data_IF_680481739668
#
_entry.id   IF_680481739668
#
_cell.length_a   1.000
_cell.length_b   1.000
_cell.length_c   1.000
_cell.angle_alpha   90.00
_cell.angle_beta   90.00
_cell.angle_gamma   90.00
#
_symmetry.space_group_name_H-M   'P 1'
#
loop_
_entity.id
_entity.type
_entity.pdbx_description
1 polymer ?
#
# COMPACT_ATOMS: atom_id res chain seq x y z
N UNK A 1 16.84 -0.18 2.14
CA UNK A 1 16.35 0.46 1.13
C UNK A 1 14.95 1.25 1.21
N UNK A 2 15.10 2.02 0.07
CA UNK A 2 13.57 3.17 0.44
C UNK A 2 12.51 2.07 -0.91
N UNK A 3 11.63 1.96 -0.73
CA UNK A 3 10.31 1.71 -1.06
C UNK A 3 9.08 2.19 -1.25
N UNK A 4 8.54 2.31 -2.50
CA UNK A 4 7.19 2.79 -2.53
C UNK A 4 6.31 1.58 -2.72
N UNK A 5 5.76 1.56 -1.67
CA UNK A 5 4.84 0.20 -1.22
C UNK A 5 3.59 0.16 -2.22
N UNK A 6 3.39 1.44 -2.48
CA UNK A 6 1.60 1.45 -2.97
C UNK A 6 1.78 2.26 -4.63
N UNK A 7 1.95 2.12 -5.82
CA UNK A 7 1.78 2.79 -6.92
C UNK A 7 0.92 1.83 -7.72
N UNK A 8 0.26 2.74 -8.77
CA UNK A 8 -0.51 2.46 -9.96
C UNK A 8 -0.03 2.87 -11.39
N UNK A 9 0.25 2.00 -12.16
CA UNK A 9 0.89 2.80 -13.36
C UNK A 9 -0.22 2.54 -14.55
N UNK A 10 -0.26 3.56 -15.39
CA UNK A 10 -1.42 3.35 -16.73
C UNK A 10 -1.50 2.19 -17.61
N UNK A 11 -0.11 1.12 -17.35
CA UNK A 11 -0.36 -0.38 -17.86
C UNK A 11 -1.93 -1.17 -17.40
N UNK A 12 -1.24 -1.44 -16.04
CA UNK A 12 -2.33 -2.32 -14.93
C UNK A 12 -3.88 -1.57 -14.62
N UNK A 13 -3.54 0.06 -14.29
CA UNK A 13 -4.47 0.84 -13.57
C UNK A 13 -5.34 2.10 -14.26
N UNK A 14 -6.78 1.54 -15.07
CA UNK A 14 -7.08 2.38 -15.83
C UNK A 14 -7.32 3.93 -15.24
N UNK A 15 -7.38 4.34 -13.85
CA UNK A 15 -7.24 5.37 -13.45
C UNK A 15 -5.88 6.06 -13.05
N UNK A 16 -5.27 5.22 -13.85
CA UNK A 16 -3.61 5.73 -13.74
C UNK A 16 -3.25 6.52 -14.63
N UNK A 17 -2.66 7.98 -14.83
CA UNK A 17 -1.85 8.23 -16.12
C UNK A 17 -0.14 8.29 -15.70
N UNK A 18 0.35 7.54 -14.90
CA UNK A 18 1.55 7.27 -14.58
C UNK A 18 2.34 6.60 -15.80
N UNK A 19 3.02 6.74 -16.58
CA UNK A 19 4.32 6.40 -17.52
C UNK A 19 5.13 5.04 -16.80
N UNK A 20 5.19 4.25 -17.00
CA UNK A 20 7.11 3.58 -16.85
C UNK A 20 7.90 4.19 -16.39
N UNK A 21 8.05 5.44 -17.91
CA UNK A 21 9.02 5.85 -17.89
C UNK A 21 8.92 7.27 -16.38
N UNK A 22 8.23 8.04 -16.95
CA UNK A 22 7.89 8.92 -15.33
C UNK A 22 8.01 8.07 -14.15
N UNK A 23 7.87 7.04 -13.68
CA UNK A 23 7.76 6.42 -12.20
C UNK A 23 9.31 6.14 -12.33
N UNK A 24 10.16 5.86 -13.14
CA UNK A 24 11.52 5.39 -13.29
C UNK A 24 12.36 7.29 -13.10
N UNK A 25 12.27 8.06 -14.52
CA UNK A 25 12.68 9.21 -13.90
C UNK A 25 12.50 9.79 -12.60
N UNK A 26 11.04 9.64 -12.04
CA UNK A 26 10.95 10.36 -10.68
C UNK A 26 11.60 9.12 -9.91
N UNK A 27 11.56 8.47 -9.73
CA UNK A 27 12.54 7.17 -8.64
C UNK A 27 13.72 7.50 -8.89
N UNK A 28 14.57 7.88 -9.62
CA UNK A 28 15.71 8.67 -9.69
C UNK A 28 15.89 10.12 -8.80
N UNK A 29 15.02 10.35 -9.31
CA UNK A 29 14.95 12.05 -8.71
C UNK A 29 15.07 12.23 -7.30
N UNK A 30 14.32 10.88 -6.76
CA UNK A 30 13.73 10.64 -5.30
C UNK A 30 14.65 9.55 -4.36
N UNK A 31 15.84 8.78 -5.07
CA UNK A 31 16.38 7.59 -4.84
C UNK A 31 15.51 6.69 -3.83
N UNK A 32 14.76 6.47 -4.71
CA UNK A 32 13.80 5.31 -4.98
C UNK A 32 14.51 3.81 -5.07
N UNK A 33 14.91 2.83 -4.35
CA UNK A 33 15.21 1.86 -5.09
C UNK A 33 14.14 0.59 -5.18
N UNK A 34 13.36 0.14 -4.78
CA UNK A 34 12.11 -0.66 -5.74
C UNK A 34 10.43 0.33 -5.44
N UNK A 35 9.75 0.19 -6.30
CA UNK A 35 8.07 0.12 -6.50
C UNK A 35 7.66 -1.06 -6.70
N UNK A 36 6.32 -1.22 -5.83
CA UNK A 36 5.39 -2.60 -5.33
C UNK A 36 4.27 -1.85 -6.54
N UNK A 37 4.33 -2.73 -7.42
CA UNK A 37 3.25 -2.11 -8.42
C UNK A 37 1.83 -2.48 -8.22
N UNK A 38 0.93 -1.77 -7.59
CA UNK A 38 -0.53 -2.43 -6.89
C UNK A 38 -1.49 -2.43 -7.56
N UNK A 39 -1.43 -2.77 -8.95
CA UNK A 39 -2.46 -2.35 -10.05
C UNK A 39 -3.55 -3.19 -9.63
N UNK A 40 -4.63 -2.43 -10.38
CA UNK A 40 -6.26 -2.62 -9.92
C UNK A 40 -7.00 -4.07 -11.19
N UNK A 41 -6.05 -4.24 -11.80
CA UNK A 41 -6.18 -5.08 -13.02
C UNK A 41 -5.51 -6.50 -12.46
N UNK A 42 -4.62 -6.32 -11.73
CA UNK A 42 -3.84 -7.37 -10.58
C UNK A 42 -2.47 -7.64 -11.31
N UNK A 43 -1.83 -8.67 -10.82
CA UNK A 43 -0.15 -8.39 -10.56
C UNK A 43 -0.07 -8.45 -12.40
N UNK A 44 1.37 -8.23 -12.72
CA UNK A 44 1.65 -8.12 -14.13
C UNK A 44 2.23 -9.71 -14.72
N UNK A 45 2.24 -9.81 -15.62
CA UNK A 45 2.44 -11.19 -16.10
C UNK A 45 4.07 -11.09 -16.38
N UNK A 46 4.57 -12.64 -15.76
CA UNK A 46 6.11 -12.31 -15.75
C UNK A 46 6.90 -11.66 -17.19
N UNK A 47 6.00 -12.24 -18.11
CA UNK A 47 6.93 -11.58 -19.02
C UNK A 47 6.88 -10.65 -19.64
N UNK A 48 5.36 -9.49 -18.81
CA UNK A 48 5.67 -8.24 -18.90
C UNK A 48 6.58 -6.80 -17.86
N UNK A 49 6.22 -8.04 -16.83
CA UNK A 49 7.17 -6.95 -15.68
C UNK A 49 8.65 -7.54 -16.27
N UNK A 50 9.46 -8.74 -15.95
CA UNK A 50 10.65 -8.61 -17.25
C UNK A 50 11.24 -8.26 -17.49
N UNK A 51 9.86 -7.54 -18.84
CA UNK A 51 10.61 -6.93 -20.24
C UNK A 51 10.72 -4.63 -19.85
N UNK A 52 9.65 -4.95 -18.55
CA UNK A 52 9.55 -3.66 -17.72
C UNK A 52 11.33 -3.66 -17.42
N UNK A 53 11.07 -4.66 -16.51
CA UNK A 53 12.68 -4.58 -15.42
C UNK A 53 14.05 -3.94 -16.51
N UNK A 54 13.64 -4.46 -17.70
CA UNK A 54 15.23 -4.69 -18.36
C UNK A 54 15.04 -3.09 -18.60
N UNK A 55 14.56 -2.26 -18.47
CA UNK A 55 14.45 -1.04 -18.94
C UNK A 55 14.48 -0.07 -17.68
N UNK A 56 14.52 -0.66 -16.33
CA UNK A 56 14.74 -0.22 -15.28
C UNK A 56 15.89 0.27 -14.92
N UNK A 57 16.88 1.20 -14.93
CA UNK A 57 18.13 1.12 -14.28
C UNK A 57 18.22 1.79 -12.68
N UNK A 58 18.73 0.58 -12.09
CA UNK A 58 18.80 1.43 -10.36
C UNK A 58 17.33 1.03 -10.32
N UNK A 59 16.08 0.88 -10.76
CA UNK A 59 14.93 0.43 -10.00
C UNK A 59 15.19 -0.67 -9.83
N UNK A 60 13.97 -1.58 -9.29
CA UNK A 60 13.33 -2.31 -8.92
C UNK A 60 11.76 -2.56 -8.93
N UNK A 61 11.40 -3.63 -10.02
CA UNK A 61 9.97 -3.81 -10.00
C UNK A 61 9.39 -4.79 -9.13
N UNK A 62 8.84 -4.70 -7.99
CA UNK A 62 7.92 -5.58 -7.48
C UNK A 62 6.14 -6.07 -7.71
N UNK A 63 6.11 -7.31 -8.09
CA UNK A 63 4.76 -7.36 -8.39
C UNK A 63 3.57 -7.42 -7.60
N UNK A 64 2.80 -6.79 -7.44
CA UNK A 64 1.82 -6.55 -6.37
C UNK A 64 0.44 -6.41 -7.00
N UNK A 65 -0.73 -6.12 -5.95
CA UNK A 65 -1.76 -5.69 -6.46
C UNK A 65 -2.44 -4.94 -5.35
N UNK A 66 -3.60 -4.13 -5.93
CA UNK A 66 -4.97 -4.02 -5.08
C UNK A 66 -6.01 -4.29 -5.36
N UNK A 67 -6.33 -4.80 -4.42
CA UNK A 67 -7.77 -5.73 -4.34
C UNK A 67 -8.84 -4.85 -3.81
N UNK A 68 -9.96 -4.25 -4.54
CA UNK A 68 -10.94 -3.80 -3.81
C UNK A 68 -11.77 -4.91 -3.12
N UNK A 69 -12.24 -4.40 -1.97
CA UNK A 69 -12.82 -5.44 -1.31
C UNK A 69 -14.02 -4.98 -0.97
N UNK A 70 -15.13 -5.68 0.20
CA UNK A 70 -16.83 -5.00 0.69
C UNK A 70 -16.27 -4.26 1.00
N UNK A 71 -15.36 -4.17 1.95
CA UNK A 71 -14.85 -2.87 3.51
C UNK A 71 -13.59 -2.24 3.40
N UNK A 72 -13.12 -1.89 1.74
CA UNK A 72 -12.50 -1.07 1.53
C UNK A 72 -10.81 -2.04 0.63
N UNK A 73 -9.83 -1.19 0.22
CA UNK A 73 -8.98 -1.91 -0.57
C UNK A 73 -7.88 -2.62 0.66
N UNK A 74 -7.48 -3.76 0.22
CA UNK A 74 -6.26 -4.04 0.36
C UNK A 74 -4.94 -4.27 -0.70
N UNK A 75 -3.78 -3.63 -0.08
CA UNK A 75 -2.49 -4.45 -1.30
C UNK A 75 -1.99 -5.69 -0.62
N UNK A 76 -1.78 -6.22 -2.33
CA UNK A 76 -1.42 -7.45 -1.98
C UNK A 76 -0.25 -8.03 -2.42
N UNK A 77 0.61 -9.00 -2.06
CA UNK A 77 2.11 -9.09 -1.91
C UNK A 77 2.09 -10.52 -2.04
N UNK A 78 2.89 -11.08 -3.40
CA UNK A 78 2.91 -12.72 -3.56
C UNK A 78 1.84 -13.36 -4.47
N UNK A 79 0.78 -12.69 -4.66
CA UNK A 79 -0.24 -13.18 -5.23
C UNK A 79 0.59 -13.16 -6.98
N UNK A 80 0.37 -14.05 -7.78
CA UNK A 80 0.82 -14.07 -9.46
C UNK A 80 -0.55 -14.16 -10.23
N UNK A 81 -1.66 -13.84 -9.71
CA UNK A 81 -2.66 -13.69 -10.67
C UNK A 81 -3.84 -13.20 -9.26
N UNK A 82 -4.78 -12.96 -10.34
CA UNK A 82 -6.36 -12.64 -9.02
C UNK A 82 -7.15 -13.89 -9.02
N UNK A 83 -7.39 -14.17 -7.96
CA UNK A 83 -8.32 -15.61 -7.84
C UNK A 83 -9.48 -15.55 -7.19
N UNK A 84 -10.76 -16.01 -7.47
CA UNK A 84 -12.16 -15.76 -7.31
C UNK A 84 -12.34 -15.44 -5.73
N UNK A 85 -13.01 -14.70 -5.67
CA UNK A 85 -13.52 -14.82 -3.86
C UNK A 85 -12.56 -14.09 -2.96
N UNK A 86 -11.27 -13.01 -3.66
CA UNK A 86 -11.09 -12.43 -3.23
C UNK A 86 -10.85 -11.10 -2.27
N UNK A 87 -12.57 -10.75 -3.07
CA UNK A 87 -13.40 -9.40 -3.07
C UNK A 87 -13.67 -9.65 -1.33
N UNK A 88 -13.81 -10.80 -0.63
CA UNK A 88 -14.47 -11.00 0.82
C UNK A 88 -13.58 -11.39 1.39
N UNK A 89 -13.24 -10.37 2.50
CA UNK A 89 -12.00 -10.39 3.49
C UNK A 89 -11.56 -11.72 4.03
N UNK A 90 -12.82 -12.67 4.13
CA UNK A 90 -11.80 -13.80 4.97
C UNK A 90 -11.86 -14.47 3.91
N UNK A 91 -12.61 -14.79 3.20
CA UNK A 91 -12.23 -16.07 1.81
C UNK A 91 -10.59 -14.87 1.47
N UNK A 92 -10.25 -13.97 1.01
CA UNK A 92 -9.46 -13.67 1.13
C UNK A 92 -7.72 -13.99 1.87
N UNK A 93 -8.46 -13.68 3.26
CA UNK A 93 -7.36 -14.39 4.44
C UNK A 93 -7.16 -15.87 4.34
N UNK A 94 -7.87 -16.51 3.72
CA UNK A 94 -7.85 -18.06 3.47
C UNK A 94 -6.71 -18.46 2.26
N UNK A 95 -7.02 -17.48 1.31
CA UNK A 95 -6.47 -17.80 0.46
C UNK A 95 -5.14 -17.09 0.46
N UNK A 96 -4.96 -16.13 0.82
CA UNK A 96 -3.68 -15.42 1.10
C UNK A 96 -2.85 -16.56 2.10
N UNK A 97 -3.27 -16.30 3.46
CA UNK A 97 -2.30 -18.00 4.32
C UNK A 97 -2.02 -19.55 3.04
N UNK A 98 -3.36 -19.95 1.90
CA UNK A 98 -2.65 -20.86 1.14
C UNK A 98 -1.56 -19.95 0.58
N UNK A 99 -1.47 -19.30 -0.39
CA UNK A 99 -0.82 -18.87 -1.37
C UNK A 99 1.01 -18.56 -0.92
N UNK A 100 0.71 -18.24 0.84
CA UNK A 100 1.42 -17.22 1.47
C UNK A 100 1.93 -15.86 1.04
N UNK A 101 1.33 -15.36 0.85
CA UNK A 101 0.77 -13.61 0.64
C UNK A 101 0.83 -12.99 1.89
N UNK A 102 1.57 -11.84 1.67
CA UNK A 102 1.32 -10.75 2.71
C UNK A 102 0.19 -9.70 2.21
N UNK A 103 -1.00 -9.38 3.49
CA UNK A 103 -1.94 -8.22 3.05
C UNK A 103 -2.00 -7.37 3.91
N UNK A 104 -1.90 -6.07 3.59
CA UNK A 104 -2.30 -4.90 4.02
C UNK A 104 -3.79 -4.33 4.13
N UNK A 105 -3.88 -3.63 4.92
CA UNK A 105 -5.48 -2.71 5.02
C UNK A 105 -4.68 -1.36 4.12
N UNK A 106 -5.27 -0.95 2.93
CA UNK A 106 -4.70 0.20 1.87
C UNK A 106 -5.82 1.53 2.77
N UNK A 107 -4.45 2.46 3.12
CA UNK A 107 -5.67 3.93 3.32
C UNK A 107 -6.73 3.47 3.83
N UNK A 108 -7.54 2.75 5.18
CA UNK A 108 -8.39 2.26 5.52
C UNK A 108 -9.42 3.74 5.90
N UNK A 109 -8.65 5.28 6.67
CA UNK A 109 -9.18 6.18 6.81
C UNK A 109 -9.42 6.92 5.86
N UNK A 110 -9.40 6.84 4.73
CA UNK A 110 -9.40 7.44 3.43
C UNK A 110 -11.35 8.25 3.41
N UNK A 111 -11.45 9.63 3.66
CA UNK A 111 -12.40 10.39 3.42
C UNK A 111 -13.02 10.04 5.15
N UNK A 112 -12.72 9.64 5.92
CA UNK A 112 -13.18 9.31 7.28
C UNK A 112 -13.09 10.43 8.08
N UNK A 113 -12.18 11.17 8.23
CA UNK A 113 -12.38 12.78 8.69
C UNK A 113 -13.16 13.89 8.31
N UNK A 114 -13.49 13.49 6.36
CA UNK A 114 -14.33 14.66 6.00
C UNK A 114 -15.34 15.06 6.91
N UNK A 115 -15.65 15.93 6.23
CA UNK A 115 -16.89 16.88 6.79
C UNK A 115 -18.22 15.94 5.81
N UNK A 116 -20.14 15.42 6.43
CA UNK A 116 -20.67 15.57 5.78
C UNK A 116 -20.90 16.25 4.39
N UNK A 117 -21.35 15.52 2.97
CA UNK A 117 -21.62 13.87 3.02
C UNK A 117 -20.66 13.24 2.70
N UNK A 118 -19.41 13.75 2.52
CA UNK A 118 -17.92 13.78 1.88
C UNK A 118 -17.32 12.34 2.56
N UNK A 119 -17.92 12.06 4.06
CA UNK A 119 -17.21 10.98 5.08
C UNK A 119 -18.11 10.01 4.79
N UNK A 120 -19.20 9.67 4.17
CA UNK A 120 -19.69 8.59 3.42
C UNK A 120 -18.75 7.75 2.31
N UNK A 121 -17.97 8.57 2.10
CA UNK A 121 -16.96 7.76 1.15
C UNK A 121 -15.90 6.68 1.68
N UNK A 122 -15.74 6.93 3.07
CA UNK A 122 -14.89 5.58 4.09
C UNK A 122 -15.78 4.50 3.55
N UNK A 123 -15.06 3.50 2.60
CA UNK A 123 -15.30 2.19 2.41
C UNK A 123 -15.44 1.39 3.86
N UNK A 124 -14.47 1.46 4.69
CA UNK A 124 -14.18 0.70 5.90
C UNK A 124 -15.80 0.71 6.50
N UNK A 125 -16.60 2.17 7.25
CA UNK A 125 -17.35 2.72 7.66
C UNK A 125 -18.38 2.97 6.93
N UNK A 126 -18.62 2.28 5.89
CA UNK A 126 -19.92 2.78 4.83
C UNK A 126 -20.96 2.09 5.47
N UNK A 127 -21.15 0.69 6.05
CA UNK A 127 -22.45 0.49 6.65
C UNK A 127 -23.06 0.53 8.06
N UNK A 128 -22.21 1.59 8.78
CA UNK A 128 -21.83 1.97 10.03
C UNK A 128 -23.09 3.20 10.41
N UNK A 129 -24.43 2.93 10.92
CA UNK A 129 -24.95 3.62 11.23
C UNK A 129 -24.54 4.86 11.87
N UNK A 130 -23.66 4.87 12.94
CA UNK A 130 -22.91 5.70 13.39
C UNK A 130 -21.74 5.25 13.12
N UNK A 131 -20.55 6.58 12.94
CA UNK A 131 -19.19 5.89 12.87
C UNK A 131 -18.62 5.79 14.14
N UNK A 132 -17.77 5.28 14.12
CA UNK A 132 -16.96 5.11 15.10
C UNK A 132 -16.28 6.98 15.88
N UNK A 133 -15.95 6.85 17.37
CA UNK A 133 -14.94 8.47 17.44
C UNK A 133 -14.18 8.44 18.33
N UNK A 134 -13.58 7.34 18.63
CA UNK A 134 -12.53 6.53 19.47
C UNK A 134 -11.71 5.18 18.80
N UNK A 135 -10.89 5.66 19.09
CA UNK A 135 -9.50 4.41 18.93
C UNK A 135 -9.91 3.29 19.15
N UNK A 136 -10.45 2.88 20.34
CA UNK A 136 -11.18 1.10 20.46
C UNK A 136 -12.36 1.06 20.11
N UNK A 137 -13.14 2.13 19.17
CA UNK A 137 -14.32 1.59 18.81
C UNK A 137 -14.04 1.24 17.33
N UNK A 138 -12.99 1.88 16.32
CA UNK A 138 -12.41 1.45 15.55
C UNK A 138 -11.50 -0.23 15.59
N UNK A 139 -10.56 -0.11 16.33
CA UNK A 139 -10.03 -0.79 16.62
C UNK A 139 -10.98 -2.96 16.60
N UNK A 140 -12.13 -2.42 16.88
CA UNK A 140 -13.44 -4.07 17.07
C UNK A 140 -13.93 -3.94 15.62
N UNK A 141 -13.27 -3.16 14.33
CA UNK A 141 -13.85 -3.47 13.21
C UNK A 141 -12.92 -5.17 12.72
N UNK A 142 -13.71 -6.01 12.26
CA UNK A 142 -12.77 -7.33 12.09
C UNK A 142 -11.70 -7.29 10.91
N UNK A 143 -11.93 -6.27 10.33
CA UNK A 143 -10.76 -6.54 8.86
C UNK A 143 -9.51 -6.53 9.83
N UNK A 144 -9.32 -5.89 10.96
CA UNK A 144 -7.91 -5.55 11.47
C UNK A 144 -7.57 -6.91 12.11
N UNK A 145 -7.96 -7.85 12.22
CA UNK A 145 -7.92 -9.36 12.29
C UNK A 145 -7.36 -10.07 10.80
N UNK A 146 -7.91 -10.02 10.03
CA UNK A 146 -7.50 -10.44 8.88
C UNK A 146 -6.00 -10.09 8.09
N UNK A 147 -5.78 -8.92 8.18
CA UNK A 147 -4.73 -8.26 7.65
C UNK A 147 -3.36 -8.52 8.54
N UNK A 148 -2.24 -8.58 7.52
CA UNK A 148 -0.92 -8.35 7.94
C UNK A 148 -0.09 -7.32 8.48
N UNK A 149 -0.89 -6.17 7.92
CA UNK A 149 0.07 -4.69 8.40
C UNK A 149 -1.36 -3.70 7.86
N UNK A 150 -1.20 -2.50 7.81
CA UNK A 150 -1.53 -1.44 8.03
C UNK A 150 -0.87 -0.03 6.93
N UNK A 151 -1.47 0.51 6.05
CA UNK A 151 -0.74 1.04 5.50
C UNK A 151 -0.72 2.52 6.13
N UNK A 152 0.01 3.18 7.16
CA UNK A 152 -1.07 4.02 8.14
C UNK A 152 -0.32 5.74 7.21
N UNK A 153 0.84 5.70 6.42
CA UNK A 153 1.03 6.90 5.26
C UNK A 153 0.65 6.29 3.97
N UNK A 154 -0.33 6.78 3.99
CA UNK A 154 -0.59 6.65 2.39
C UNK A 154 -0.67 8.27 1.65
N UNK A 155 -0.17 8.75 -0.10
CA UNK A 155 0.06 9.68 -0.47
C UNK A 155 -1.29 10.14 -1.45
N UNK A 156 -2.37 9.51 -1.44
CA UNK A 156 -3.74 9.86 -1.32
C UNK A 156 -4.91 10.48 -0.80
N UNK A 157 -4.21 10.63 0.43
CA UNK A 157 -4.91 10.85 2.25
C UNK A 157 -4.26 12.13 2.73
N UNK A 158 -5.15 12.72 3.67
CA UNK A 158 -5.09 12.96 4.55
C UNK A 158 -3.98 13.09 5.45
N UNK A 159 -3.17 14.17 5.81
CA UNK A 159 -2.28 13.83 7.17
C UNK A 159 -3.34 13.13 8.43
N UNK A 160 -4.37 13.86 8.89
CA UNK A 160 -4.73 13.60 9.95
C UNK A 160 -5.26 11.95 9.45
N UNK A 161 -5.99 12.00 8.63
CA UNK A 161 -6.32 10.24 7.92
C UNK A 161 -5.41 8.98 8.39
N UNK A 162 -4.26 9.66 7.74
CA UNK A 162 -2.87 8.77 7.97
C UNK A 162 -2.41 8.77 9.78
N UNK A 163 -3.16 9.41 10.43
CA UNK A 163 -2.56 9.83 11.96
C UNK A 163 -3.57 8.71 12.31
N UNK A 164 -5.30 8.61 11.93
CA UNK A 164 -5.17 7.64 12.53
C UNK A 164 -5.79 6.16 12.19
N UNK A 165 -4.65 6.38 11.22
CA UNK A 165 -4.26 4.88 10.56
C UNK A 165 -3.36 4.13 11.20
N UNK A 166 -2.08 5.13 11.54
CA UNK A 166 -1.15 5.26 12.66
C UNK A 166 -1.72 4.90 13.98
N UNK A 167 -2.29 5.57 14.69
CA UNK A 167 -2.78 5.15 15.57
C UNK A 167 -3.82 3.57 16.27
N UNK A 168 -4.56 3.64 14.91
CA UNK A 168 -4.80 2.26 15.04
C UNK A 168 -3.68 0.88 15.07
N UNK A 169 -2.87 1.17 14.28
CA UNK A 169 -1.42 0.06 13.97
C UNK A 169 -0.67 0.19 15.26
N UNK A 170 -0.53 1.08 15.84
CA UNK A 170 0.19 1.27 17.20
C UNK A 170 -0.75 0.70 18.62
N UNK A 171 -2.04 1.08 18.59
CA UNK A 171 -2.88 0.33 19.47
C UNK A 171 -3.52 -1.02 18.95
N UNK A 172 -3.30 -1.90 18.03
CA UNK A 172 -3.66 -3.26 17.61
C UNK A 172 -1.99 -3.91 17.69
N UNK A 173 -0.88 -3.16 17.84
CA UNK A 173 0.44 -3.83 17.60
C UNK A 173 0.43 -3.93 16.46
N UNK A 174 0.08 -3.63 15.03
CA UNK A 174 0.04 -4.33 13.86
C UNK A 174 1.57 -3.46 13.49
N UNK A 175 2.32 -4.26 11.96
CA UNK A 175 3.16 -3.85 11.46
C UNK A 175 2.83 -2.33 10.77
N UNK A 176 3.25 -1.14 10.75
CA UNK A 176 3.20 -0.30 9.76
C UNK A 176 3.57 -0.57 8.38
N UNK A 177 3.22 0.54 7.41
CA UNK A 177 3.58 0.98 5.71
C UNK A 177 3.31 1.89 5.57
N UNK A 178 4.11 2.40 4.66
CA UNK A 178 3.62 3.43 4.00
C UNK A 178 4.30 3.52 2.18
N UNK A 179 3.19 4.27 1.48
CA UNK A 179 2.72 4.41 0.04
C UNK A 179 2.39 5.24 -0.24
N UNK A 180 2.88 5.36 -1.94
CA UNK A 180 2.21 6.83 -2.26
C UNK A 180 0.76 6.86 -3.05
N UNK A 181 0.48 6.04 -3.51
CA UNK A 181 -0.66 5.64 -3.72
C UNK A 181 -0.80 6.35 -5.13
N UNK A 182 0.43 6.39 -5.64
CA UNK A 182 0.68 7.37 -6.90
C UNK A 182 -0.23 6.62 -8.35
N UNK A 183 -1.10 7.61 -9.14
CA UNK A 183 -1.49 7.55 -10.04
C UNK A 183 -0.65 9.28 -11.05
N UNK A 184 0.21 9.46 -11.21
CA UNK A 184 0.76 10.46 -11.56
C UNK A 184 2.22 10.56 -11.34
N UNK A 185 2.80 11.30 -12.14
CA UNK A 185 4.55 11.80 -12.10
C UNK A 185 4.59 12.68 -10.05
N UNK A 186 3.30 13.20 -10.22
CA UNK A 186 3.62 14.56 -8.96
C UNK A 186 3.09 13.66 -7.81
N UNK A 187 2.90 12.39 -7.65
CA UNK A 187 2.32 11.70 -6.52
C UNK A 187 3.40 11.07 -5.85
N UNK A 188 4.40 10.08 -7.20
CA UNK A 188 5.17 9.30 -6.47
C UNK A 188 5.94 9.49 -5.67
N UNK A 189 6.25 8.91 -4.54
CA UNK A 189 7.89 8.93 -3.52
C UNK A 189 6.93 9.43 -1.91
N UNK A 190 5.56 10.00 -2.00
CA UNK A 190 5.50 10.90 -1.24
C UNK A 190 5.40 10.36 0.06
N UNK A 191 5.16 8.82 0.17
CA UNK A 191 5.28 8.44 1.30
C UNK A 191 6.31 7.01 1.02
N UNK A 192 6.72 6.69 1.85
CA UNK A 192 7.76 4.81 1.53
C UNK A 192 7.63 4.65 2.96
N UNK A 193 7.75 2.97 2.39
CA UNK A 193 8.58 1.86 3.56
C UNK A 193 10.29 2.22 3.58
N UNK A 194 11.19 2.28 4.56
CA UNK A 194 12.47 1.83 4.33
C UNK A 194 12.34 0.23 4.83
N UNK A 195 13.45 -0.24 4.24
CA UNK A 195 13.90 -1.58 4.78
C UNK A 195 15.46 -1.45 4.77
N UNK A 196 15.91 -2.03 6.13
CA UNK A 196 17.55 -2.93 6.35
C UNK A 196 17.93 -3.71 5.09
N UNK A 197 17.22 -4.81 5.00
CA UNK A 197 17.50 -5.88 3.95
C UNK A 197 17.74 -4.99 2.45
N UNK A 198 18.33 -5.93 1.31
CA UNK A 198 18.11 -5.57 0.66
C UNK A 198 16.80 -6.53 -0.68
N UNK A 199 16.47 -5.74 -1.10
CA UNK A 199 14.88 -6.69 -1.81
C UNK A 199 15.18 -6.43 -2.71
N UNK A 200 15.26 -7.64 -3.97
CA UNK A 200 15.62 -7.73 -5.34
C UNK A 200 14.33 -8.44 -5.92
N UNK A 201 13.85 -8.98 -5.11
CA UNK A 201 12.11 -9.88 -5.17
C UNK A 201 11.46 -9.88 -4.39
N UNK A 202 9.96 -10.66 -5.05
CA UNK A 202 8.72 -10.45 -4.29
C UNK A 202 9.07 -11.24 -3.29
N UNK A 203 9.56 -12.19 -3.44
CA UNK A 203 10.15 -13.55 -2.08
C UNK A 203 10.95 -12.73 -1.05
N UNK A 204 11.80 -11.99 -1.41
CA UNK A 204 13.32 -11.10 -0.31
C UNK A 204 12.08 -10.53 0.47
N UNK A 205 11.20 -9.56 -0.77
CA UNK A 205 10.58 -8.69 -0.21
C UNK A 205 9.22 -9.42 1.19
N UNK A 206 8.64 -10.47 1.01
CA UNK A 206 7.75 -11.11 1.57
C UNK A 206 8.21 -12.09 2.88
N UNK A 207 10.08 -12.08 3.01
CA UNK A 207 10.99 -12.57 3.81
C UNK A 207 10.86 -10.98 4.76
N UNK A 208 11.34 -9.79 4.08
CA UNK A 208 11.12 -8.75 4.86
C UNK A 208 10.39 -8.34 5.72
N UNK A 209 8.95 -8.22 5.44
CA UNK A 209 7.70 -8.13 5.94
C UNK A 209 7.44 -8.80 7.00
N UNK A 210 7.85 -9.91 6.99
CA UNK A 210 7.90 -10.73 8.43
C UNK A 210 8.88 -10.98 9.23
N UNK A 211 9.79 -10.13 8.88
CA UNK A 211 10.76 -10.97 9.81
C UNK A 211 11.71 -9.84 9.91
N UNK A 212 11.76 -8.51 9.51
CA UNK A 212 12.88 -7.82 9.65
C UNK A 212 11.90 -6.36 10.18
N UNK A 213 13.16 -5.36 10.13
CA UNK A 213 12.76 -4.46 10.91
C UNK A 213 12.52 -3.57 9.47
N UNK A 214 11.25 -2.40 9.61
CA UNK A 214 11.03 -1.39 8.92
C UNK A 214 10.68 -0.44 9.27
N UNK A 215 10.03 0.66 8.60
CA UNK A 215 9.52 1.30 9.10
C UNK A 215 9.10 3.11 8.19
N UNK A 216 8.14 3.48 8.25
CA UNK A 216 7.34 3.94 7.42
C UNK A 216 8.19 5.60 7.00
N UNK A 217 7.93 5.88 6.51
CA UNK A 217 8.52 7.45 5.40
C UNK A 217 8.37 7.99 4.76
N UNK A 218 8.71 9.35 5.16
CA UNK A 218 8.35 10.50 4.14
C UNK A 218 9.58 11.26 3.40
N UNK A 219 9.50 12.50 2.70
CA UNK A 219 10.47 13.22 1.77
C UNK A 219 10.20 14.55 2.86
N UNK A 220 11.61 14.93 3.27
CA UNK A 220 11.78 16.23 3.89
C UNK A 220 11.86 17.30 2.55
N UNK A 221 11.72 18.79 2.94
CA UNK A 221 12.24 19.47 1.96
C UNK A 221 13.22 19.63 1.22
N UNK A 222 14.29 18.60 2.03
CA UNK A 222 15.57 18.40 0.81
C UNK A 222 14.94 17.34 -0.08
N UNK A 223 14.17 17.26 -0.30
CA UNK A 223 13.54 15.94 -1.01
C UNK A 223 14.54 14.40 -0.01
N UNK A 224 14.94 14.62 0.78
CA UNK A 224 15.65 13.10 1.36
C UNK A 224 14.63 12.52 2.63
N UNK A 225 15.02 11.07 2.18
CA UNK A 225 13.72 10.15 3.30
C UNK A 225 14.46 10.10 4.25
N UNK A 226 13.28 10.55 5.07
CA UNK A 226 13.51 10.40 6.56
C UNK A 226 12.08 9.63 7.43
N UNK A 227 12.59 9.18 8.57
CA UNK A 227 11.53 8.39 8.98
C UNK A 227 10.39 9.24 9.41
N UNK A 228 8.96 8.97 9.50
CA UNK A 228 7.77 10.05 9.51
C UNK A 228 8.40 9.73 11.07
N UNK A 229 7.71 10.93 11.48
CA UNK A 229 7.47 11.33 13.20
C UNK A 229 6.28 12.11 13.33
N UNK A 230 5.67 11.13 14.15
CA UNK A 230 4.46 12.18 14.80
C UNK A 230 4.20 13.13 15.57
#
# INVERSE_FOLDING_TARGET
MNIDMHVHTSYGSSDSNLSLDELHNKSKILNIDAVCLTEHGGPWSLQSITQAQQKMDNLKLLNAMEIETEVGHITAFGFTQYISGMRNPESLRQIADKEGAFIVLAHPFRNFTQKPPYNNNNLLFKDYKIKPETIEDVAKHPIFELVDAIEVLNGGTTLRENLWAWDIAEYLGKPKIGGSDAHSFNGVGRYMTVFQDEIDSVESLLYSLRNSSYYPAQLDDNNEVVPFRR
#
